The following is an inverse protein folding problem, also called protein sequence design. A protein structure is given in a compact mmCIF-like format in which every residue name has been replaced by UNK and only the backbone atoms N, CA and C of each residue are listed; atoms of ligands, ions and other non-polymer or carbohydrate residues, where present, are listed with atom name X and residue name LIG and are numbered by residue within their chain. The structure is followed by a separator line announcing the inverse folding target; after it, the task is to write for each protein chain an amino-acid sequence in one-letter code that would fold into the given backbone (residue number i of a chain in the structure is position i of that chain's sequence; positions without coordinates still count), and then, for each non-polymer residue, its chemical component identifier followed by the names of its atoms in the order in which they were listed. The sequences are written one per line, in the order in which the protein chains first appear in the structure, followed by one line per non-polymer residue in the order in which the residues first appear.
data_IF_932388730635
#
_entry.id   IF_932388730635
#
_cell.length_a   1.000
_cell.length_b   1.000
_cell.length_c   1.000
_cell.angle_alpha   90.00
_cell.angle_beta   90.00
_cell.angle_gamma   90.00
#
_symmetry.space_group_name_H-M   'P 1'
#
loop_
_entity.id
_entity.type
_entity.pdbx_description
1 polymer ?
#
# COMPACT_ATOMS: atom_id res chain seq x y z
N UNK A 1 0.04 -6.79 23.73
CA UNK A 1 -1.36 -6.58 22.92
C UNK A 1 -0.49 -5.55 21.92
N UNK A 2 -0.08 -6.28 20.15
CA UNK A 2 -0.74 -5.81 19.04
C UNK A 2 -1.60 -4.45 19.08
N UNK A 3 -0.74 -3.28 18.28
CA UNK A 3 -2.18 -2.61 17.70
C UNK A 3 -2.92 -3.00 16.52
N UNK A 4 -3.82 -2.99 16.64
CA UNK A 4 -4.95 -3.59 15.06
C UNK A 4 -4.67 -2.10 14.07
N UNK A 5 -3.94 -2.77 13.23
CA UNK A 5 -4.19 -2.08 12.27
C UNK A 5 -4.51 -2.16 10.58
N UNK A 6 -5.15 -1.53 9.79
CA UNK A 6 -5.92 -1.77 9.37
C UNK A 6 -6.26 -0.86 7.89
N UNK A 7 -6.22 -1.93 7.18
CA UNK A 7 -6.00 -0.79 5.33
C UNK A 7 -7.35 -1.14 4.39
N UNK A 8 -7.95 -0.12 4.17
CA UNK A 8 -8.99 -0.37 2.98
C UNK A 8 -7.97 0.49 1.86
N UNK A 9 -7.87 -0.55 0.77
CA UNK A 9 -8.17 -0.34 -0.72
C UNK A 9 -9.23 -0.01 -1.95
N UNK A 10 -9.23 0.82 -2.16
CA UNK A 10 -10.45 1.01 -3.15
C UNK A 10 -9.66 1.09 -4.75
N UNK A 11 -10.28 0.08 -5.43
CA UNK A 11 -9.93 0.43 -6.82
C UNK A 11 -11.32 -0.42 -8.00
N UNK A 12 -11.40 0.73 -8.75
CA UNK A 12 -12.50 0.59 -9.75
C UNK A 12 -13.88 0.06 -8.75
N UNK A 13 -14.10 0.91 -8.26
CA UNK A 13 -15.40 0.18 -7.25
C UNK A 13 -15.36 -0.67 -6.38
N UNK A 14 -14.50 -1.47 -6.23
CA UNK A 14 -14.40 -2.70 -5.22
C UNK A 14 -13.27 -2.03 -3.90
N UNK A 15 -13.53 -2.39 -2.84
CA UNK A 15 -12.98 -2.18 -1.36
C UNK A 15 -12.32 -3.61 -0.96
N UNK A 16 -11.05 -3.37 -0.70
CA UNK A 16 -10.38 -4.50 -0.22
C UNK A 16 -9.74 -4.48 1.40
N UNK A 17 -10.09 -5.24 2.23
CA UNK A 17 -9.44 -4.94 3.58
C UNK A 17 -8.71 -5.54 3.86
N UNK A 18 -7.77 -4.94 3.98
CA UNK A 18 -5.86 -5.56 4.70
C UNK A 18 -5.99 -5.58 5.94
N UNK A 19 -5.54 -6.26 6.79
CA UNK A 19 -5.31 -6.92 8.28
C UNK A 19 -3.40 -6.80 8.81
N UNK A 20 -3.69 -6.61 9.48
CA UNK A 20 -1.63 -6.68 10.17
C UNK A 20 -1.50 -8.14 10.12
N UNK A 21 0.03 -8.81 10.14
CA UNK A 21 0.07 -9.94 10.19
C UNK A 21 -0.42 -10.76 10.99
N UNK A 22 -0.56 -10.13 12.23
CA UNK A 22 -1.08 -10.81 13.81
C UNK A 22 -2.17 -11.35 13.72
N UNK A 23 -3.01 -10.57 12.97
CA UNK A 23 -4.56 -10.73 13.04
C UNK A 23 -4.96 -11.73 12.10
N UNK A 24 -3.55 -12.07 10.73
CA UNK A 24 -4.04 -13.48 10.20
C UNK A 24 -3.77 -14.63 10.78
N UNK A 25 -5.12 -15.85 10.70
CA UNK A 25 -4.68 -17.05 11.72
C UNK A 25 -5.05 -18.09 10.64
N UNK A 26 -4.69 -18.79 10.04
CA UNK A 26 -3.35 -19.47 10.15
C UNK A 26 -2.52 -17.93 8.91
N UNK A 27 -0.99 -17.68 9.60
CA UNK A 27 -0.36 -17.01 8.80
C UNK A 27 0.15 -18.55 7.85
N UNK A 28 0.25 -17.92 6.55
CA UNK A 28 1.02 -18.50 5.44
C UNK A 28 1.90 -18.15 4.82
N UNK A 29 2.92 -18.60 5.21
CA UNK A 29 4.43 -18.29 4.25
C UNK A 29 4.42 -18.21 2.70
N UNK A 30 4.53 -17.30 2.28
CA UNK A 30 4.61 -17.37 0.78
C UNK A 30 5.14 -15.76 0.39
N UNK A 31 6.24 -16.31 -0.56
CA UNK A 31 7.11 -14.86 -0.94
C UNK A 31 5.79 -13.93 -2.11
N UNK A 32 6.27 -12.77 -1.98
CA UNK A 32 5.31 -11.56 -2.81
C UNK A 32 6.65 -11.11 -3.87
N UNK A 33 6.89 -11.89 -5.04
CA UNK A 33 7.66 -11.90 -5.85
C UNK A 33 8.38 -10.09 -6.20
N UNK A 34 6.95 -9.84 -6.43
CA UNK A 34 7.91 -8.02 -6.47
C UNK A 34 8.06 -7.30 -5.86
N UNK A 35 8.07 -7.92 -4.47
CA UNK A 35 8.99 -6.85 -3.31
C UNK A 35 9.77 -7.91 -2.47
N UNK A 36 10.47 -8.69 -3.15
CA UNK A 36 11.86 -9.44 -2.65
C UNK A 36 12.50 -8.57 -2.94
N UNK A 37 12.78 -7.78 -3.52
CA UNK A 37 14.01 -6.68 -3.44
C UNK A 37 13.97 -6.24 -2.47
N UNK A 38 12.46 -5.54 -1.51
CA UNK A 38 12.70 -4.41 -0.57
C UNK A 38 12.36 -5.30 1.07
N UNK A 39 13.27 -6.55 1.27
CA UNK A 39 13.49 -6.98 2.06
C UNK A 39 12.87 -7.25 2.87
N UNK A 40 12.81 -7.77 4.01
CA UNK A 40 11.73 -8.74 5.11
C UNK A 40 10.76 -8.12 5.39
N UNK A 41 9.98 -7.45 5.43
CA UNK A 41 8.78 -6.65 6.12
C UNK A 41 7.63 -6.76 4.92
N UNK A 42 7.91 -6.30 3.93
CA UNK A 42 6.86 -7.10 2.69
C UNK A 42 7.33 -7.70 1.94
N UNK A 43 8.04 -8.43 1.13
CA UNK A 43 8.46 -9.82 0.80
C UNK A 43 7.72 -11.01 1.06
N UNK A 44 7.29 -11.22 2.06
CA UNK A 44 6.46 -12.31 2.57
C UNK A 44 5.07 -12.13 2.95
N UNK A 45 3.91 -12.86 2.63
CA UNK A 45 2.77 -12.63 3.02
C UNK A 45 2.05 -12.92 4.66
N UNK A 46 3.61 -13.83 5.34
CA UNK A 46 3.23 -13.80 6.68
C UNK A 46 3.68 -12.47 7.13
N UNK A 47 4.75 -12.27 7.00
CA UNK A 47 5.47 -10.75 7.67
C UNK A 47 4.72 -9.34 6.81
N UNK A 48 4.00 -9.28 5.55
CA UNK A 48 3.34 -8.29 4.88
C UNK A 48 2.32 -7.61 6.02
N UNK A 49 2.47 -6.09 6.02
CA UNK A 49 1.63 -5.31 6.72
C UNK A 49 -0.20 -5.06 5.85
N UNK A 50 -0.61 -4.88 6.61
CA UNK A 50 -2.22 -3.93 6.45
C UNK A 50 -2.55 -3.44 4.76
N UNK A 51 -1.51 -2.51 4.85
CA UNK A 51 -1.64 -1.81 3.54
C UNK A 51 -1.29 -2.83 2.13
N UNK A 52 -0.41 -3.66 2.14
CA UNK A 52 0.20 -4.33 1.37
C UNK A 52 -1.02 -5.61 1.15
N UNK A 53 -1.13 -6.11 2.14
CA UNK A 53 -2.72 -7.09 2.39
C UNK A 53 -3.13 -6.51 1.33
N UNK A 54 -4.12 -5.66 1.40
CA UNK A 54 -5.45 -4.69 0.86
C UNK A 54 -4.93 -4.82 -0.35
N UNK A 55 -3.77 -4.42 -1.31
CA UNK A 55 -3.20 -3.95 -2.44
C UNK A 55 -3.26 -5.30 -2.73
N UNK A 56 -2.60 -6.67 -2.02
CA UNK A 56 -2.24 -7.61 -2.99
C UNK A 56 -3.41 -8.56 -3.36
N UNK A 57 -4.75 -8.43 -2.52
CA UNK A 57 -6.02 -9.05 -2.86
C UNK A 57 -6.51 -8.39 -4.02
N UNK A 58 -6.24 -7.02 -4.15
CA UNK A 58 -7.38 -6.40 -5.31
C UNK A 58 -6.59 -6.65 -6.82
N UNK A 59 -4.80 -6.88 -6.69
CA UNK A 59 -4.02 -7.47 -7.69
C UNK A 59 -4.16 -8.93 -7.95
N UNK A 60 -4.82 -9.63 -7.18
CA UNK A 60 -5.00 -11.01 -7.03
C UNK A 60 -6.11 -11.58 -8.24
N UNK A 61 -7.02 -10.55 -7.69
CA UNK A 61 -8.23 -10.26 -8.92
C UNK A 61 -7.36 -10.20 -10.16
N UNK A 62 -6.70 -9.62 -10.48
CA UNK A 62 -6.30 -8.63 -11.88
C UNK A 62 -6.85 -7.59 -11.76
N UNK A 63 -6.99 -6.79 -10.58
CA UNK A 63 -7.60 -5.43 -10.66
C UNK A 63 -6.03 -4.66 -11.44
N UNK A 64 -6.73 -3.68 -12.21
CA UNK A 64 -5.39 -2.96 -12.59
C UNK A 64 -5.88 -1.52 -13.21
N UNK A 65 -5.12 -0.85 -13.78
CA UNK A 65 -5.58 0.85 -13.83
C UNK A 65 -6.71 1.97 -13.15
N UNK A 66 -6.37 2.88 -13.50
CA UNK A 66 -7.27 3.93 -13.17
C UNK A 66 -6.76 4.70 -11.94
N UNK A 67 -7.98 5.42 -11.12
CA UNK A 67 -7.44 5.87 -9.52
C UNK A 67 -7.65 4.42 -8.75
N UNK A 68 -6.90 5.38 -7.59
CA UNK A 68 -7.30 4.29 -6.22
C UNK A 68 -7.05 4.95 -5.13
N UNK A 69 -7.83 4.37 -4.31
CA UNK A 69 -7.20 5.05 -2.60
C UNK A 69 -7.19 4.15 -1.94
N UNK A 70 -6.04 4.38 -1.10
CA UNK A 70 -5.80 3.14 0.38
C UNK A 70 -6.18 4.71 1.51
N UNK A 71 -6.94 4.05 2.25
CA UNK A 71 -7.17 4.38 3.86
C UNK A 71 -5.85 3.12 4.65
N UNK A 72 -5.70 4.04 6.18
CA UNK A 72 -4.78 3.40 6.91
C UNK A 72 -5.70 3.41 8.14
N UNK A 73 -5.71 2.69 9.04
CA UNK A 73 -5.99 3.29 10.50
C UNK A 73 -5.37 2.27 11.28
N UNK A 74 -5.48 3.21 12.94
CA UNK A 74 -4.22 2.40 13.84
C UNK A 74 -3.15 2.65 14.08
N UNK A 75 -2.37 3.15 12.92
CA UNK A 75 -0.94 3.53 12.57
C UNK A 75 -0.74 4.18 11.42
N UNK A 76 0.32 5.44 11.35
CA UNK A 76 0.47 5.78 10.03
C UNK A 76 1.46 5.07 9.52
N UNK A 77 1.65 4.88 8.06
CA UNK A 77 2.61 4.02 6.77
C UNK A 77 3.61 4.40 7.32
N UNK A 78 4.39 3.05 8.09
CA UNK A 78 6.15 2.70 8.17
C UNK A 78 6.39 2.93 6.99
N UNK A 79 8.08 3.57 6.75
CA UNK A 79 8.73 3.87 5.96
C UNK A 79 9.42 2.21 5.03
N UNK A 80 8.93 1.34 5.69
CA UNK A 80 9.27 0.38 4.76
C UNK A 80 8.09 -0.36 4.00
N UNK A 81 6.57 -0.08 4.06
CA UNK A 81 5.17 -0.11 3.37
C UNK A 81 5.21 1.08 2.40
N UNK A 82 5.91 2.53 2.09
CA UNK A 82 6.11 3.40 1.39
C UNK A 82 6.65 2.58 -0.10
N UNK A 83 7.74 2.04 0.00
CA UNK A 83 8.34 1.89 -1.43
C UNK A 83 7.54 0.47 -1.89
N UNK A 84 6.97 -0.05 -1.19
CA UNK A 84 6.55 -1.17 -1.41
C UNK A 84 4.82 -0.83 -1.83
N UNK A 85 3.78 0.16 -1.46
CA UNK A 85 2.45 0.57 -2.26
C UNK A 85 3.34 1.24 -3.33
N UNK A 86 4.33 2.02 -3.81
CA UNK A 86 4.59 2.31 -4.91
C UNK A 86 4.78 1.53 -5.92
N UNK A 87 5.40 0.15 -5.55
CA UNK A 87 5.84 -0.87 -6.71
C UNK A 87 4.55 -1.66 -6.93
N UNK A 88 3.59 -1.86 -5.44
CA UNK A 88 2.14 -2.19 -6.34
C UNK A 88 1.52 -1.24 -7.28
N UNK A 89 1.57 0.10 -6.70
CA UNK A 89 0.38 1.17 -7.61
C UNK A 89 1.01 1.02 -9.13
N UNK A 90 2.12 1.15 -9.15
CA UNK A 90 3.19 0.87 -10.38
C UNK A 90 2.59 -0.18 -11.25
N UNK A 91 2.90 -1.57 -10.58
CA UNK A 91 2.85 -2.98 -11.32
C UNK A 91 1.42 -3.35 -11.77
N UNK A 92 0.11 -2.43 -10.60
CA UNK A 92 -1.51 -2.66 -11.32
C UNK A 92 -1.65 -1.40 -12.41
N UNK A 93 -0.74 -0.75 -12.08
CA UNK A 93 -0.48 0.57 -13.82
C UNK A 93 -1.46 1.35 -13.42
N UNK A 94 -1.69 1.84 -11.90
CA UNK A 94 -2.42 2.60 -11.27
C UNK A 94 -2.31 4.21 -12.25
N UNK A 95 -3.09 4.84 -12.40
CA UNK A 95 -2.76 6.44 -13.18
C UNK A 95 -3.06 7.40 -11.75
N UNK A 96 -3.57 7.14 -10.85
CA UNK A 96 -3.88 8.02 -9.65
C UNK A 96 -3.84 7.59 -8.50
N UNK A 97 -3.12 7.38 -7.06
CA UNK A 97 -3.02 6.70 -6.21
C UNK A 97 -3.06 8.54 -4.85
N UNK A 98 -4.56 8.37 -3.78
CA UNK A 98 -5.18 8.95 -2.80
C UNK A 98 -4.47 7.95 -2.11
N UNK A 99 -3.67 8.51 -0.64
CA UNK A 99 -3.76 7.78 0.34
C UNK A 99 -3.92 8.75 1.72
N UNK A 100 -4.78 8.11 2.54
CA UNK A 100 -5.37 8.44 3.64
C UNK A 100 -4.52 8.06 5.18
N UNK A 101 -3.86 8.51 5.93
CA UNK A 101 -2.81 7.82 6.85
C UNK A 101 -4.16 8.49 8.25
N UNK A 102 -5.25 7.87 8.54
CA UNK A 102 -6.61 8.42 9.05
C UNK A 102 -6.13 8.73 10.87
N UNK A 103 -4.94 7.75 11.51
CA UNK A 103 -4.21 8.47 12.76
C UNK A 103 -3.96 9.97 12.63
N UNK A 104 -3.17 10.27 11.54
CA UNK A 104 -2.03 11.60 11.53
C UNK A 104 -3.06 12.52 10.69
N UNK A 105 -4.16 12.42 10.31
CA UNK A 105 -5.18 13.00 9.16
C UNK A 105 -4.07 13.50 8.12
N UNK A 106 -3.10 12.86 7.61
CA UNK A 106 -2.07 12.79 6.56
C UNK A 106 -3.00 12.22 5.39
N UNK A 107 -2.97 12.90 4.32
CA UNK A 107 -3.45 13.04 2.66
C UNK A 107 -2.34 13.27 2.04
N UNK A 108 -1.64 12.09 1.03
CA UNK A 108 -0.95 11.85 0.07
C UNK A 108 -1.29 11.92 -1.49
N UNK A 109 -1.08 12.00 -2.52
CA UNK A 109 -1.18 12.08 -3.60
C UNK A 109 -0.52 11.82 -4.61
N UNK A 110 -0.57 11.26 -5.91
CA UNK A 110 0.55 10.64 -6.84
C UNK A 110 -0.44 10.60 -7.76
N UNK A 111 0.19 11.51 -8.81
CA UNK A 111 -0.26 11.00 -10.38
C UNK A 111 0.49 10.40 -11.74
N UNK A 112 0.08 9.30 -12.49
CA UNK A 112 1.02 9.35 -13.15
C UNK A 112 2.56 8.89 -12.87
N UNK A 113 3.63 9.82 -13.50
CA UNK A 113 4.75 9.62 -13.27
C UNK A 113 5.38 9.44 -11.85
N UNK A 114 4.30 10.32 -10.85
CA UNK A 114 4.43 10.87 -9.78
C UNK A 114 4.97 8.94 -8.84
N UNK A 115 4.44 8.68 -9.47
CA UNK A 115 4.38 6.73 -9.13
C UNK A 115 5.20 5.98 -8.86
N UNK A 116 6.05 6.37 -9.72
CA UNK A 116 7.52 5.91 -9.61
C UNK A 116 8.25 6.22 -8.57
N UNK A 117 9.47 5.55 -8.51
CA UNK A 117 10.55 5.45 -7.43
C UNK A 117 10.93 7.28 -7.37
N UNK A 118 11.38 8.10 -6.13
CA UNK A 118 12.14 9.10 -6.88
C UNK A 118 13.78 9.23 -8.00
N UNK A 119 14.13 7.87 -7.33
CA UNK A 119 15.18 7.94 -8.05
C UNK A 119 14.88 7.70 -9.82
N UNK A 120 13.81 7.53 -10.36
CA UNK A 120 13.05 7.57 -11.15
C UNK A 120 12.58 8.41 -11.69
N UNK A 121 12.13 9.46 -11.35
CA UNK A 121 11.84 10.79 -11.96
C UNK A 121 9.71 10.90 -10.84
N UNK A 122 10.25 10.15 -9.72
CA UNK A 122 9.00 10.21 -9.02
C UNK A 122 9.12 10.90 -7.76
N UNK A 123 7.55 10.65 -7.17
CA UNK A 123 7.87 12.36 -6.40
C UNK A 123 7.61 11.81 -4.98
N UNK A 124 8.12 12.66 -3.97
CA UNK A 124 8.86 12.13 -2.39
C UNK A 124 7.51 12.41 -2.05
N UNK A 125 7.43 11.22 -0.97
CA UNK A 125 6.46 11.32 0.11
C UNK A 125 5.77 12.90 0.68
N UNK A 126 6.93 13.49 0.92
CA UNK A 126 6.64 14.88 1.64
C UNK A 126 5.90 15.88 0.20
N UNK A 127 6.28 15.82 -0.50
CA UNK A 127 6.00 16.49 -1.33
C UNK A 127 4.75 16.36 -2.35
N UNK A 128 4.74 14.88 -1.98
CA UNK A 128 2.85 14.30 -2.10
C UNK A 128 1.99 15.11 -0.98
N UNK A 129 2.25 15.08 -0.08
CA UNK A 129 1.49 15.76 1.01
C UNK A 129 0.33 16.89 0.57
N UNK A 130 -0.51 16.36 0.87
CA UNK A 130 -1.88 17.41 0.41
C UNK A 130 -1.99 18.26 1.75
N UNK A 131 -1.64 19.48 1.59
CA UNK A 131 -1.82 20.73 2.80
C UNK A 131 -3.19 21.72 2.35
N UNK A 132 -3.90 21.56 3.19
CA UNK A 132 -5.09 22.09 3.24
C UNK A 132 -5.15 23.50 4.12
#
# INVERSE_FOLDING_TARGET
MGLDVFALFEINGKIFEGVNPTQRIPRIESPIPELQHLGYTNSNTFSMHAEIDAMKQAKDLGLRGGKATLMVEGLDICPSCRPAIMDYAKSMGISELEIHELNSGKIYRFEGEEINQVKNGGKSWRAAEVSH
#
